data_IF_807658139537
#
_entry.id   IF_807658139537
#
_cell.length_a   1.000
_cell.length_b   1.000
_cell.length_c   1.000
_cell.angle_alpha   90.00
_cell.angle_beta   90.00
_cell.angle_gamma   90.00
#
_symmetry.space_group_name_H-M   'P 1'
#
loop_
_entity.id
_entity.type
_entity.pdbx_description
1 polymer ?
#
# COMPACT_ATOMS: atom_id res chain seq x y z
N UNK A 1 -6.00 -8.57 10.09
CA UNK A 1 -5.23 -7.30 9.18
C UNK A 1 -5.88 -7.65 7.73
N UNK A 2 -6.61 -7.25 7.24
CA UNK A 2 -6.42 -7.65 6.04
C UNK A 2 -5.86 -7.09 5.25
N UNK A 3 -5.31 -7.96 3.96
CA UNK A 3 -4.29 -8.02 3.19
C UNK A 3 -4.98 -8.00 1.29
N UNK A 4 -4.62 -6.79 1.24
CA UNK A 4 -5.13 -7.11 -0.66
C UNK A 4 -4.06 -7.09 -1.56
N UNK A 5 -4.41 -8.07 -2.72
CA UNK A 5 -3.69 -7.24 -3.44
C UNK A 5 -3.56 -7.37 -5.15
N UNK A 6 -2.60 -6.60 -5.71
CA UNK A 6 -3.09 -6.26 -7.30
C UNK A 6 -2.39 -6.73 -8.17
N UNK A 7 -2.42 -7.40 -9.72
CA UNK A 7 -1.41 -8.23 -10.50
C UNK A 7 -1.38 -7.51 -11.38
N UNK A 8 0.33 -7.58 -11.87
CA UNK A 8 -0.02 -7.26 -13.52
C UNK A 8 -1.39 -7.60 -14.64
N UNK A 9 -2.31 -7.15 -15.11
CA UNK A 9 -3.15 -7.63 -16.52
C UNK A 9 -4.40 -7.22 -14.86
N UNK A 10 -4.71 -7.11 -14.14
CA UNK A 10 -5.96 -7.39 -13.15
C UNK A 10 -6.50 -5.88 -14.10
N UNK A 11 -7.76 -5.45 -14.15
CA UNK A 11 -8.34 -4.18 -14.56
C UNK A 11 -8.31 -3.48 -13.41
N UNK A 12 -8.13 -2.10 -14.11
CA UNK A 12 -8.09 -1.18 -13.14
C UNK A 12 -9.77 -0.40 -13.42
N UNK A 13 -10.38 -0.34 -12.37
CA UNK A 13 -11.72 0.35 -12.28
C UNK A 13 -11.72 1.66 -12.58
N UNK A 14 -12.63 2.27 -13.92
CA UNK A 14 -12.89 3.51 -14.44
C UNK A 14 -12.68 4.47 -13.34
N UNK A 15 -12.12 5.17 -12.38
CA UNK A 15 -12.48 6.45 -11.43
C UNK A 15 -13.18 8.13 -12.76
N UNK A 16 -14.13 8.46 -11.94
CA UNK A 16 -14.86 9.19 -12.50
C UNK A 16 -13.68 10.00 -12.81
N UNK A 17 -13.23 11.50 -13.69
CA UNK A 17 -12.33 12.14 -13.48
C UNK A 17 -12.06 13.13 -12.56
N UNK A 18 -10.79 13.51 -11.62
CA UNK A 18 -11.00 14.47 -11.13
C UNK A 18 -10.26 15.50 -11.59
N UNK A 19 -10.61 16.48 -11.53
CA UNK A 19 -9.85 18.04 -12.65
C UNK A 19 -8.60 17.96 -11.92
N UNK A 20 -7.96 18.30 -12.02
CA UNK A 20 -5.89 18.79 -11.62
C UNK A 20 -5.75 18.18 -11.00
N UNK A 21 -6.37 16.53 -10.94
CA UNK A 21 -5.71 15.32 -10.03
C UNK A 21 -4.17 15.19 -10.80
N UNK A 22 -3.22 14.68 -10.14
CA UNK A 22 -2.17 14.18 -10.60
C UNK A 22 -1.28 13.71 -9.56
N UNK A 23 -0.92 12.43 -9.75
CA UNK A 23 0.31 11.89 -8.66
C UNK A 23 1.51 11.04 -9.32
N UNK A 24 2.28 11.75 -8.44
CA UNK A 24 4.25 11.01 -9.03
C UNK A 24 5.06 10.82 -7.86
N UNK A 25 5.77 9.91 -8.12
CA UNK A 25 6.75 9.05 -7.54
C UNK A 25 7.79 10.88 -6.98
N UNK A 26 7.72 11.33 -6.08
CA UNK A 26 8.82 12.89 -5.76
C UNK A 26 9.92 12.16 -5.05
N UNK A 27 10.66 13.43 -5.77
CA UNK A 27 12.45 13.53 -5.25
C UNK A 27 12.12 14.92 -4.33
N UNK A 28 11.20 15.36 -3.82
CA UNK A 28 11.23 16.22 -3.15
C UNK A 28 11.12 15.95 -1.28
N UNK A 29 12.25 15.28 -0.41
CA UNK A 29 11.97 14.77 0.28
C UNK A 29 11.67 15.98 1.50
N UNK A 30 11.78 17.13 1.72
CA UNK A 30 11.58 18.20 2.37
C UNK A 30 9.52 18.58 2.38
N UNK A 31 9.41 18.25 0.78
CA UNK A 31 7.98 18.08 0.85
C UNK A 31 7.02 16.99 1.63
N UNK A 32 8.01 16.01 1.36
CA UNK A 32 7.06 14.20 2.07
C UNK A 32 7.78 14.73 3.66
N UNK A 33 9.06 15.01 4.17
CA UNK A 33 8.78 15.36 5.38
C UNK A 33 7.96 16.13 6.44
N UNK A 34 7.65 17.26 5.62
CA UNK A 34 6.07 17.72 6.31
C UNK A 34 4.80 17.09 6.04
N UNK A 35 4.56 16.37 4.69
CA UNK A 35 3.64 15.42 4.82
C UNK A 35 3.53 14.92 5.97
N UNK A 36 4.30 13.86 6.09
CA UNK A 36 4.38 12.98 6.84
C UNK A 36 4.39 12.85 8.36
N UNK A 37 4.66 14.19 8.51
CA UNK A 37 5.54 15.04 10.00
C UNK A 37 7.03 13.93 10.97
N UNK A 38 7.54 14.09 9.66
CA UNK A 38 9.35 12.98 10.05
C UNK A 38 10.03 13.99 9.19
N UNK A 39 11.28 13.42 10.28
CA UNK A 39 12.32 13.89 9.51
C UNK A 39 12.91 14.36 8.28
N UNK A 40 13.40 14.67 7.67
CA UNK A 40 14.38 14.91 6.17
C UNK A 40 15.04 13.17 6.39
N UNK A 41 15.84 13.10 7.12
CA UNK A 41 16.71 12.20 7.07
C UNK A 41 16.06 10.94 7.66
N UNK A 42 14.82 10.48 8.14
CA UNK A 42 14.14 9.99 7.78
C UNK A 42 13.19 9.06 6.42
N UNK A 43 13.06 10.17 6.00
CA UNK A 43 12.64 10.56 4.67
C UNK A 43 13.82 9.45 3.72
N UNK A 44 15.07 10.31 3.73
CA UNK A 44 16.59 9.90 3.37
C UNK A 44 16.71 8.34 3.44
N UNK A 45 16.62 8.20 4.71
CA UNK A 45 16.45 6.43 5.16
C UNK A 45 15.84 5.32 4.11
N UNK A 46 14.38 5.81 4.44
CA UNK A 46 13.36 5.33 3.38
C UNK A 46 14.04 5.13 2.38
N UNK A 47 13.93 6.13 1.39
CA UNK A 47 14.29 6.03 0.25
C UNK A 47 15.70 5.24 -0.24
N UNK A 48 16.73 5.06 0.46
CA UNK A 48 17.75 4.76 0.54
C UNK A 48 18.00 3.32 1.16
N UNK A 49 16.86 2.69 1.69
CA UNK A 49 16.18 0.96 2.03
C UNK A 49 15.38 0.79 0.70
N UNK A 50 15.03 1.36 -0.43
CA UNK A 50 14.94 0.89 -1.56
C UNK A 50 13.06 1.51 -1.25
N UNK A 51 12.65 2.44 -0.73
CA UNK A 51 11.00 2.51 -0.66
C UNK A 51 10.91 4.06 -1.35
N UNK A 52 10.13 4.00 -2.20
CA UNK A 52 9.70 4.97 -3.22
C UNK A 52 8.49 6.06 -2.95
N UNK A 53 8.89 7.19 -2.78
CA UNK A 53 8.13 8.06 -1.96
C UNK A 53 6.78 8.78 -3.13
N UNK A 54 5.14 8.77 -2.92
CA UNK A 54 5.01 9.39 -4.15
C UNK A 54 3.67 10.82 -3.53
N UNK A 55 3.42 11.35 -4.05
CA UNK A 55 2.42 12.47 -3.61
C UNK A 55 1.71 12.77 -4.69
N UNK A 56 0.42 12.97 -4.07
CA UNK A 56 -0.74 13.20 -5.12
C UNK A 56 -0.71 15.10 -4.65
N UNK A 57 -1.23 15.58 -5.87
CA UNK A 57 -2.09 16.82 -6.11
C UNK A 57 -2.78 17.13 -6.15
N UNK A 58 -3.58 18.47 -6.14
CA UNK A 58 -4.68 19.31 -6.67
C UNK A 58 -4.09 20.66 -6.83
N UNK A 59 -4.90 20.76 -8.08
CA UNK A 59 -4.42 22.50 -8.04
C UNK A 59 -3.25 22.63 -7.64
N UNK A 60 -2.21 22.14 -8.15
CA UNK A 60 -0.44 22.04 -7.51
C UNK A 60 -0.59 22.03 -5.89
N UNK A 61 -1.30 21.99 -5.17
CA UNK A 61 -1.77 21.75 -4.04
C UNK A 61 -1.06 19.85 -3.52
N UNK A 62 -0.22 19.95 -2.58
CA UNK A 62 -0.32 18.35 -2.41
C UNK A 62 -1.09 18.58 -1.19
N UNK A 63 -2.01 17.02 -1.41
CA UNK A 63 -3.43 16.74 -0.82
C UNK A 63 -3.09 15.11 -0.36
N UNK A 64 -2.19 14.70 -0.61
CA UNK A 64 -1.42 13.20 0.12
C UNK A 64 -0.42 12.61 -0.36
N UNK A 65 -0.27 11.62 0.13
CA UNK A 65 1.13 10.99 0.01
C UNK A 65 0.94 9.16 0.47
N UNK A 66 1.99 8.29 0.03
CA UNK A 66 1.98 6.92 0.13
C UNK A 66 3.22 6.49 -0.62
N UNK A 67 3.95 5.29 0.23
CA UNK A 67 5.28 4.72 -0.37
C UNK A 67 4.90 3.20 -0.84
N UNK A 68 5.71 3.23 -1.51
CA UNK A 68 6.40 1.39 -2.40
C UNK A 68 7.78 0.98 -1.98
N UNK A 69 7.45 0.03 -0.82
CA UNK A 69 8.95 -0.96 -0.69
C UNK A 69 9.08 -1.96 -1.82
N UNK A 70 10.05 -1.81 -2.24
CA UNK A 70 10.99 -2.38 -3.49
C UNK A 70 11.92 -3.66 -2.82
N UNK A 71 12.37 -3.51 -1.34
CA UNK A 71 13.49 -4.50 -0.76
C UNK A 71 13.03 -5.32 -0.01
N UNK A 72 12.35 -4.38 1.10
CA UNK A 72 12.18 -4.80 2.49
C UNK A 72 10.74 -3.85 2.58
N UNK A 73 10.07 -4.58 3.94
CA UNK A 73 9.02 -4.30 4.14
C UNK A 73 8.70 -4.23 5.47
N UNK A 74 8.06 -3.67 6.23
CA UNK A 74 7.73 -4.06 7.68
C UNK A 74 6.34 -3.54 8.10
N UNK A 75 6.03 -3.74 9.13
CA UNK A 75 4.45 -4.12 9.89
C UNK A 75 4.88 -3.17 10.94
N UNK A 76 4.75 -2.08 11.45
CA UNK A 76 5.52 -1.88 12.56
C UNK A 76 4.67 -2.27 14.16
N UNK A 77 3.30 -2.33 13.86
CA UNK A 77 2.74 -2.62 15.15
C UNK A 77 2.34 -4.15 15.39
N UNK A 78 3.07 -4.97 14.23
CA UNK A 78 3.53 -6.33 14.62
C UNK A 78 5.21 -6.64 14.75
N UNK A 79 5.55 -5.61 14.84
CA UNK A 79 7.45 -5.85 14.58
C UNK A 79 7.72 -7.03 13.73
N UNK A 80 6.95 -7.22 12.69
CA UNK A 80 7.16 -8.12 11.26
C UNK A 80 8.05 -7.05 10.50
N UNK A 81 9.25 -7.93 9.79
CA UNK A 81 9.94 -7.21 9.00
C UNK A 81 10.09 -8.61 7.87
N UNK A 82 10.07 -8.56 6.17
CA UNK A 82 10.15 -8.73 5.58
C UNK A 82 10.78 -8.56 4.22
N UNK A 83 11.52 -9.50 3.34
CA UNK A 83 12.11 -9.08 2.12
C UNK A 83 10.89 -9.04 1.39
N UNK A 84 11.17 -8.43 -0.28
CA UNK A 84 10.26 -8.37 -1.31
C UNK A 84 11.01 -8.70 -2.23
N UNK A 85 10.57 -10.10 -2.92
CA UNK A 85 11.02 -10.33 -3.83
C UNK A 85 11.23 -9.14 -5.10
N UNK A 86 12.23 -9.51 -6.06
CA UNK A 86 12.17 -8.79 -7.52
C UNK A 86 10.66 -9.04 -8.05
N UNK A 87 10.15 -7.81 -8.54
CA UNK A 87 8.82 -7.48 -9.63
C UNK A 87 7.93 -7.53 -8.33
N UNK A 88 8.13 -7.39 -6.99
CA UNK A 88 7.01 -6.98 -6.00
C UNK A 88 7.23 -5.96 -5.24
N UNK A 89 5.99 -5.39 -4.73
CA UNK A 89 6.10 -4.13 -3.90
C UNK A 89 5.02 -4.12 -3.22
N UNK A 90 5.73 -4.07 -1.88
CA UNK A 90 4.36 -3.37 -0.48
C UNK A 90 3.91 -2.00 -0.27
N UNK A 91 2.79 -1.63 -0.39
CA UNK A 91 2.16 -0.39 -0.49
C UNK A 91 2.13 -0.29 0.74
N UNK A 92 2.44 0.81 1.54
CA UNK A 92 2.33 1.42 2.88
C UNK A 92 1.98 2.64 3.17
N UNK A 93 1.90 3.24 4.33
CA UNK A 93 1.93 4.56 5.11
C UNK A 93 1.43 5.68 4.07
N UNK A 94 0.06 5.57 3.76
CA UNK A 94 -0.63 6.32 3.05
C UNK A 94 -1.47 7.37 3.93
N UNK A 95 -1.74 8.58 3.76
CA UNK A 95 -2.18 9.65 4.37
C UNK A 95 -3.09 10.42 2.89
N UNK A 96 -4.15 11.27 3.25
CA UNK A 96 -4.79 11.96 2.61
C UNK A 96 -5.50 13.07 3.57
N UNK A 97 -4.76 13.90 3.66
CA UNK A 97 -5.06 15.36 4.46
C UNK A 97 -5.96 15.38 4.75
N UNK A 98 -6.72 16.12 5.80
CA UNK A 98 -7.86 15.84 6.36
C UNK A 98 -9.00 16.53 5.61
N UNK A 99 -8.66 17.50 5.17
CA UNK A 99 -9.70 18.81 4.40
C UNK A 99 -9.77 18.50 2.93
N UNK A 100 -9.27 17.15 2.69
CA UNK A 100 -9.28 16.20 1.37
C UNK A 100 -9.53 15.16 1.32
N UNK A 101 -10.68 14.05 2.13
CA UNK A 101 -10.80 13.39 2.17
C UNK A 101 -11.90 13.09 1.28
N UNK A 102 -12.57 12.14 1.34
CA UNK A 102 -14.09 11.95 1.06
C UNK A 102 -13.86 12.13 -0.83
N UNK A 103 -12.67 12.68 -1.62
CA UNK A 103 -12.84 13.01 -2.80
C UNK A 103 -12.30 12.08 -3.83
N UNK A 104 -12.18 10.55 -3.06
CA UNK A 104 -11.64 9.65 -4.20
C UNK A 104 -10.18 9.95 -4.51
N UNK A 105 -9.10 10.79 -3.61
CA UNK A 105 -7.54 10.45 -3.90
C UNK A 105 -7.16 9.46 -3.82
N UNK A 106 -7.62 8.79 -2.70
CA UNK A 106 -6.86 7.52 -2.18
C UNK A 106 -6.68 6.33 -3.18
N UNK A 107 -7.76 6.12 -3.56
CA UNK A 107 -7.31 4.66 -5.13
C UNK A 107 -7.07 5.42 -6.46
N UNK A 108 -7.00 6.56 -6.80
CA UNK A 108 -6.45 7.57 -7.56
C UNK A 108 -4.99 7.10 -7.54
N UNK A 109 -4.61 7.63 -5.85
CA UNK A 109 -2.74 7.64 -5.83
C UNK A 109 -2.33 6.13 -5.97
N UNK A 110 -3.29 5.36 -5.52
CA UNK A 110 -3.15 3.63 -5.49
C UNK A 110 -3.24 3.31 -7.18
N UNK A 111 -3.82 3.58 -7.70
CA UNK A 111 -3.57 3.10 -9.24
C UNK A 111 -2.75 4.24 -10.28
N UNK A 112 -2.51 5.53 -9.70
CA UNK A 112 -1.35 6.55 -10.74
C UNK A 112 -0.06 5.11 -10.06
N UNK A 113 0.55 4.97 -8.62
CA UNK A 113 1.43 4.15 -8.58
C UNK A 113 1.88 2.91 -8.96
N UNK A 114 0.75 2.07 -9.35
CA UNK A 114 0.60 0.95 -10.44
C UNK A 114 0.99 1.18 -11.81
N UNK A 115 0.74 2.44 -12.04
CA UNK A 115 1.21 2.65 -13.57
C UNK A 115 1.96 3.05 -13.54
N UNK A 116 3.09 3.83 -13.10
CA UNK A 116 4.29 4.39 -12.47
C UNK A 116 5.40 3.55 -12.41
N UNK A 117 5.31 2.17 -11.70
CA UNK A 117 5.76 1.32 -10.98
C UNK A 117 5.98 0.38 -12.27
N UNK A 118 6.42 0.23 -13.30
CA UNK A 118 6.23 -0.99 -14.40
C UNK A 118 6.74 -2.31 -14.36
N UNK A 119 7.94 -2.01 -13.55
CA UNK A 119 8.53 -3.32 -13.37
C UNK A 119 7.94 -3.66 -12.21
N UNK A 120 7.30 -3.77 -11.43
CA UNK A 120 6.33 -4.60 -10.05
C UNK A 120 5.15 -5.33 -11.26
N UNK A 121 5.13 -6.39 -11.11
CA UNK A 121 4.07 -7.10 -11.53
C UNK A 121 2.79 -7.76 -10.34
N UNK A 122 3.22 -7.29 -9.03
CA UNK A 122 2.16 -7.35 -8.11
C UNK A 122 2.86 -7.19 -6.73
N UNK A 123 1.78 -6.36 -6.54
CA UNK A 123 1.42 -5.35 -5.58
C UNK A 123 0.63 -6.09 -4.11
N UNK A 124 1.17 -6.14 -3.24
CA UNK A 124 0.66 -5.80 -1.49
C UNK A 124 0.10 -4.56 -0.72
N UNK A 125 -0.84 -4.56 0.10
CA UNK A 125 -1.89 -3.74 0.61
C UNK A 125 -2.25 -4.57 1.68
N UNK A 126 -1.51 -3.81 3.55
CA UNK A 126 -2.12 -3.88 4.69
C UNK A 126 -3.48 -3.23 5.40
N UNK A 127 -4.26 -3.43 5.80
CA UNK A 127 -5.27 -1.99 6.37
C UNK A 127 -5.40 -2.14 7.53
N UNK A 128 -5.55 -1.57 8.68
CA UNK A 128 -5.94 -1.82 10.11
C UNK A 128 -7.58 -2.41 10.04
N UNK A 129 -8.03 -3.42 11.08
CA UNK A 129 -9.14 -3.90 10.92
C UNK A 129 -10.20 -2.88 11.56
N UNK A 130 -11.46 -2.73 11.13
CA UNK A 130 -12.11 -1.15 10.95
C UNK A 130 -11.91 -0.01 10.28
N UNK A 131 -10.81 0.14 9.74
CA UNK A 131 -10.78 1.01 8.84
C UNK A 131 -11.27 1.17 7.29
N UNK A 132 -12.32 1.38 7.55
CA UNK A 132 -13.62 0.95 5.96
C UNK A 132 -13.23 2.13 5.23
N UNK A 133 -12.55 3.16 5.42
CA UNK A 133 -12.20 4.20 4.68
C UNK A 133 -11.20 3.31 3.95
N UNK A 134 -9.86 3.04 4.55
CA UNK A 134 -9.05 2.04 3.15
C UNK A 134 -9.24 0.90 2.70
N UNK A 135 -10.16 0.17 3.53
CA UNK A 135 -10.94 -0.62 2.83
C UNK A 135 -11.52 -1.13 1.29
N UNK A 136 -12.35 0.60 1.53
CA UNK A 136 -13.50 0.91 0.44
C UNK A 136 -11.89 1.65 -0.79
N UNK A 137 -11.30 2.33 -0.35
CA UNK A 137 -10.10 2.94 -1.25
C UNK A 137 -9.22 1.78 -2.16
N UNK A 138 -9.14 0.92 -1.57
CA UNK A 138 -8.00 -0.19 -1.58
C UNK A 138 -9.01 -0.97 -3.01
N UNK A 139 -9.84 -1.63 -2.24
CA UNK A 139 -11.30 -2.33 -3.02
C UNK A 139 -11.81 -1.21 -4.48
N UNK A 140 -11.66 -0.27 -4.49
CA UNK A 140 -12.39 0.99 -5.66
C UNK A 140 -11.09 1.28 -6.76
N UNK A 141 -10.00 0.91 -5.41
CA UNK A 141 -8.33 1.00 -6.58
C UNK A 141 -7.94 -0.32 -7.64
N UNK A 142 -9.09 -1.40 -7.32
CA UNK A 142 -8.81 -2.73 -8.17
C UNK A 142 -8.37 -3.67 -7.29
N UNK A 143 -7.64 -3.12 -5.92
CA UNK A 143 -7.10 -4.43 -5.53
C UNK A 143 -7.84 -5.46 -5.20
N UNK A 144 -8.21 -6.94 -4.91
CA UNK A 144 -8.83 -8.15 -4.34
C UNK A 144 -8.03 -8.59 -2.77
N UNK A 145 -9.16 -8.16 -2.33
CA UNK A 145 -8.68 -9.42 -0.64
C UNK A 145 -8.97 -10.41 -0.62
N UNK A 146 -7.14 -10.81 -0.08
CA UNK A 146 -7.13 -12.01 -0.68
C UNK A 146 -7.08 -13.24 0.60
N UNK A 147 -6.85 -12.55 2.03
CA UNK A 147 -6.77 -13.32 3.74
C UNK A 147 -6.76 -12.23 4.49
N UNK A 148 -6.81 -12.74 5.86
CA UNK A 148 -6.05 -12.09 7.00
C UNK A 148 -5.23 -12.32 7.67
N UNK A 149 -4.11 -11.52 7.77
CA UNK A 149 -2.98 -11.33 9.13
C UNK A 149 -3.28 -11.77 10.20
N UNK A 150 -3.04 -13.05 10.56
CA UNK A 150 -4.15 -13.86 11.88
C UNK A 150 -3.05 -13.15 13.04
N UNK A 151 -3.33 -12.57 14.19
CA UNK A 151 -2.43 -12.51 15.42
C UNK A 151 -3.01 -12.80 16.57
N UNK A 152 -2.68 -13.08 17.41
CA UNK A 152 -2.91 -13.73 18.50
C UNK A 152 -1.79 -13.66 19.57
N UNK A 153 -2.56 -12.79 20.97
CA UNK A 153 -1.21 -11.97 22.07
C UNK A 153 -0.24 -11.17 21.72
N UNK A 154 -0.45 -10.24 20.71
CA UNK A 154 0.36 -9.57 19.95
C UNK A 154 1.63 -9.99 19.24
N UNK A 155 0.96 -11.33 18.79
CA UNK A 155 1.96 -11.77 17.96
C UNK A 155 1.65 -12.33 16.51
N UNK A 156 2.19 -12.16 15.02
CA UNK A 156 1.93 -12.40 14.02
C UNK A 156 2.06 -14.19 14.32
N UNK A 157 0.67 -14.46 13.51
CA UNK A 157 1.09 -16.17 13.57
C UNK A 157 0.15 -16.99 12.40
N UNK A 158 0.44 -16.02 11.63
CA UNK A 158 0.50 -16.47 10.17
C UNK A 158 -0.97 -16.14 9.19
N UNK A 159 -1.21 -16.10 8.15
CA UNK A 159 -1.87 -15.94 7.03
C UNK A 159 -3.46 -16.67 7.00
N UNK A 160 -4.42 -16.05 7.20
CA UNK A 160 -5.83 -16.95 7.03
C UNK A 160 -6.12 -16.55 5.76
N UNK A 161 -6.37 -17.81 4.71
CA UNK A 161 -6.68 -17.07 3.10
C UNK A 161 -8.46 -17.26 2.96
N UNK A 162 -8.55 -16.32 2.57
CA UNK A 162 -10.20 -16.28 1.88
C UNK A 162 -9.84 -17.09 0.73
N UNK A 163 -10.36 -18.09 0.48
CA UNK A 163 -10.33 -19.52 -0.24
C UNK A 163 -8.85 -19.91 -0.85
N UNK A 164 -9.49 -20.81 -2.15
CA UNK A 164 -8.05 -21.39 -2.33
C UNK A 164 -7.42 -20.63 -3.81
N UNK A 165 -7.22 -19.59 -3.86
CA UNK A 165 -7.08 -19.26 -4.98
C UNK A 165 -5.61 -19.30 -5.13
N UNK A 166 -4.84 -19.18 -6.25
CA UNK A 166 -2.83 -19.37 -6.19
C UNK A 166 -2.53 -17.98 -5.81
N UNK A 167 -3.36 -16.81 -6.31
CA UNK A 167 -2.95 -15.63 -5.50
C UNK A 167 -2.83 -15.60 -4.01
N UNK A 168 -4.15 -16.12 -3.24
CA UNK A 168 -4.40 -16.36 -1.96
C UNK A 168 -2.96 -16.81 -1.48
N UNK A 169 -2.62 -18.05 -2.35
CA UNK A 169 -1.20 -19.02 -1.63
C UNK A 169 -0.61 -18.18 -2.08
N UNK A 170 0.20 -17.37 -3.13
CA UNK A 170 1.53 -16.40 -2.99
C UNK A 170 1.26 -15.56 -2.31
N UNK A 171 -0.02 -14.82 -1.86
CA UNK A 171 0.88 -14.08 -0.43
C UNK A 171 1.08 -14.92 0.42
N UNK A 172 0.69 -15.90 1.05
CA UNK A 172 1.56 -16.68 2.01
C UNK A 172 3.06 -16.93 1.73
N UNK A 173 3.30 -17.19 0.37
CA UNK A 173 4.68 -17.21 0.24
C UNK A 173 5.34 -16.07 0.26
N UNK A 174 4.68 -15.02 -0.17
CA UNK A 174 5.37 -13.61 -0.24
C UNK A 174 5.77 -13.06 1.12
N UNK A 175 4.77 -13.42 2.29
CA UNK A 175 5.29 -13.06 3.57
C UNK A 175 6.31 -13.98 4.15
N UNK A 176 6.45 -15.28 3.92
CA UNK A 176 7.01 -16.60 4.23
C UNK A 176 5.69 -16.76 5.73
N UNK A 177 4.74 -16.61 5.14
CA UNK A 177 4.09 -17.02 6.56
C UNK A 177 3.50 -18.37 6.63
N UNK A 178 2.65 -18.98 7.22
CA UNK A 178 2.43 -20.36 7.66
C UNK A 178 1.00 -19.91 7.30
N UNK A 179 -0.09 -20.66 6.51
CA UNK A 179 -1.56 -20.60 6.16
C UNK A 179 -2.02 -21.32 7.78
N UNK A 180 -3.00 -20.28 8.28
CA UNK A 180 -3.82 -20.69 9.24
C UNK A 180 -5.20 -20.74 8.73
N UNK A 181 -5.90 -21.43 9.76
CA UNK A 181 -7.71 -21.02 9.96
C UNK A 181 -7.74 -19.47 10.31
N UNK A 182 -8.81 -19.22 9.84
CA UNK A 182 -9.36 -17.95 10.02
C UNK A 182 -10.35 -18.41 11.02
N UNK A 183 -10.93 -17.46 12.09
CA UNK A 183 -12.00 -17.18 12.77
C UNK A 183 -13.05 -17.03 12.42
#
# INVERSE_FOLDING_TARGET
MPLGTWWRGDPLPDLSPLQTFSASLSTDTQMIARLANLSEQEINTRIQTGNHPYIAFLDDAPVAYGWVALREGGISELQFSFTIPPRNGYLWDFLTLPQWRGRGIYPRLLQAIIHQEQLVDHFWIGYQPGNEASAHGINKAGFHVVGDLVISEGRLRGLALFGSSGRAQASADFFHLPIVAGK
#
